data_IF_440427362865
#
_entry.id   IF_440427362865
#
_cell.length_a   1.000
_cell.length_b   1.000
_cell.length_c   1.000
_cell.angle_alpha   90.00
_cell.angle_beta   90.00
_cell.angle_gamma   90.00
#
_symmetry.space_group_name_H-M   'P 1'
#
loop_
_entity.id
_entity.type
_entity.pdbx_description
1 polymer ?
#
# COMPACT_ATOMS: atom_id res chain seq x y z
N UNK A 1 -10.20 8.58 11.91
CA UNK A 1 -9.27 9.53 12.07
C UNK A 1 -8.19 10.14 12.82
N UNK A 2 -7.52 10.22 12.73
CA UNK A 2 -5.91 10.78 13.96
C UNK A 2 -5.06 11.16 13.25
N UNK A 3 -4.50 11.60 14.37
CA UNK A 3 -3.04 12.68 14.40
C UNK A 3 -1.63 11.89 14.61
N UNK A 4 -1.40 11.32 13.72
CA UNK A 4 -0.11 10.76 14.03
C UNK A 4 1.10 11.23 13.37
N UNK A 5 2.16 11.25 14.56
CA UNK A 5 3.53 11.27 14.70
C UNK A 5 4.49 10.13 14.39
N UNK A 6 5.35 10.03 13.30
CA UNK A 6 6.51 9.12 13.06
C UNK A 6 7.77 9.62 12.98
N UNK A 7 8.36 9.15 14.43
CA UNK A 7 9.78 10.30 15.26
C UNK A 7 10.72 9.49 15.16
N UNK A 8 11.69 10.25 14.44
CA UNK A 8 13.48 9.32 14.69
C UNK A 8 13.78 8.65 13.81
N UNK A 9 13.53 8.34 12.99
CA UNK A 9 13.89 7.41 11.79
C UNK A 9 14.48 8.39 10.48
N UNK A 10 15.03 7.22 9.75
CA UNK A 10 15.51 7.90 8.59
C UNK A 10 14.31 7.90 7.42
N UNK A 11 14.49 9.70 7.46
CA UNK A 11 13.60 9.72 6.10
C UNK A 11 14.09 9.65 5.10
N UNK A 12 13.00 8.91 3.89
CA UNK A 12 13.83 8.53 2.11
C UNK A 12 12.65 9.83 1.58
N UNK A 13 12.32 10.43 1.53
CA UNK A 13 11.06 11.27 0.84
C UNK A 13 10.70 11.18 -0.40
N UNK A 14 11.55 10.34 -1.16
CA UNK A 14 11.14 10.11 -2.92
C UNK A 14 11.30 11.29 -3.95
N UNK A 15 11.40 12.07 -3.71
CA UNK A 15 12.06 13.60 -4.13
C UNK A 15 13.24 13.60 -4.87
N UNK A 16 14.09 12.09 -4.58
CA UNK A 16 15.14 12.48 -4.57
C UNK A 16 16.61 12.81 -4.02
N UNK A 17 16.30 13.77 -2.97
CA UNK A 17 17.22 14.60 -2.01
C UNK A 17 17.37 13.52 -0.94
N UNK A 18 18.49 14.02 -0.57
CA UNK A 18 19.51 13.35 0.30
C UNK A 18 18.67 12.80 1.52
N UNK A 19 18.36 11.67 2.37
CA UNK A 19 17.77 11.31 3.27
C UNK A 19 18.17 12.05 4.59
N UNK A 20 17.12 12.36 5.21
CA UNK A 20 17.30 13.50 6.72
C UNK A 20 17.11 12.13 7.56
N UNK A 21 18.36 11.97 8.20
CA UNK A 21 18.21 11.09 9.62
C UNK A 21 17.57 12.03 10.89
N UNK A 22 17.19 11.22 11.72
CA UNK A 22 16.63 11.69 13.15
C UNK A 22 15.49 13.10 12.69
N UNK A 23 14.26 12.20 11.68
CA UNK A 23 12.57 12.69 10.71
C UNK A 23 12.03 12.65 11.67
N UNK A 24 10.85 13.46 11.43
CA UNK A 24 9.79 13.25 12.08
C UNK A 24 8.64 13.77 10.83
N UNK A 25 7.80 12.94 10.55
CA UNK A 25 6.36 13.01 9.51
C UNK A 25 5.70 12.79 10.52
N UNK A 26 4.25 14.01 10.16
CA UNK A 26 2.95 14.24 10.67
C UNK A 26 2.20 13.77 9.86
N UNK A 27 1.00 13.31 10.16
CA UNK A 27 -0.40 12.87 9.11
C UNK A 27 -1.38 12.90 9.97
N UNK A 28 -2.22 14.14 9.40
CA UNK A 28 -3.15 14.75 10.11
C UNK A 28 -4.55 14.00 9.29
N UNK A 29 -5.26 13.46 9.40
CA UNK A 29 -6.02 12.20 8.94
C UNK A 29 -5.49 11.28 7.96
N UNK A 30 -5.86 11.79 6.46
CA UNK A 30 -5.46 11.20 5.38
C UNK A 30 -4.24 12.32 4.72
N UNK A 31 -3.52 13.08 5.49
CA UNK A 31 -2.97 14.36 4.98
C UNK A 31 -1.57 14.20 5.59
N UNK A 32 0.17 14.24 5.08
CA UNK A 32 1.24 14.03 5.20
C UNK A 32 0.68 15.84 5.48
N UNK A 33 1.50 16.89 6.91
CA UNK A 33 1.58 17.79 6.69
C UNK A 33 2.85 18.50 7.34
N UNK A 34 4.00 17.51 7.56
CA UNK A 34 5.23 17.80 7.73
C UNK A 34 5.62 16.54 7.44
N UNK A 35 7.34 16.58 6.52
CA UNK A 35 8.01 15.75 6.57
C UNK A 35 9.14 16.55 6.89
N UNK A 36 10.44 15.86 7.64
CA UNK A 36 11.85 16.73 7.46
C UNK A 36 12.75 16.10 8.70
N UNK A 37 13.13 17.02 8.67
CA UNK A 37 13.98 17.29 10.16
C UNK A 37 13.48 17.10 11.42
N UNK A 38 13.79 16.75 12.20
CA UNK A 38 12.96 16.66 13.81
C UNK A 38 12.50 17.93 14.39
N UNK A 39 11.33 18.32 14.49
CA UNK A 39 11.27 18.97 15.76
C UNK A 39 9.99 18.82 16.71
N UNK A 40 9.89 19.57 17.47
CA UNK A 40 8.87 19.08 18.58
C UNK A 40 7.93 18.73 18.16
N UNK A 41 6.97 17.52 18.81
CA UNK A 41 5.84 17.27 17.91
C UNK A 41 4.21 17.99 19.03
N UNK A 42 4.06 18.27 17.66
CA UNK A 42 2.73 19.25 18.32
C UNK A 42 1.91 18.26 19.18
N UNK A 43 0.84 18.83 20.16
CA UNK A 43 0.32 18.65 21.19
C UNK A 43 -0.89 17.54 20.52
N UNK A 44 -1.76 16.60 20.63
CA UNK A 44 -2.66 15.48 20.49
C UNK A 44 -2.07 14.63 18.93
N UNK A 45 -0.72 14.49 18.82
CA UNK A 45 -0.54 13.62 18.02
C UNK A 45 -0.18 12.19 18.80
N UNK A 46 -0.42 11.21 18.19
CA UNK A 46 0.01 9.95 19.04
C UNK A 46 1.51 9.15 17.81
N UNK A 47 2.04 9.54 18.73
CA UNK A 47 3.79 9.12 18.22
C UNK A 47 4.52 7.99 18.45
N UNK A 48 4.94 7.37 17.34
CA UNK A 48 4.79 6.18 16.59
C UNK A 48 7.13 6.21 17.08
N UNK A 49 7.56 5.39 17.73
CA UNK A 49 8.60 5.71 17.60
C UNK A 49 9.41 4.79 16.42
N UNK A 50 10.44 5.91 15.53
CA UNK A 50 10.80 4.85 14.13
C UNK A 50 12.72 4.97 14.39
N UNK A 51 12.95 5.05 15.92
CA UNK A 51 14.02 5.19 15.81
C UNK A 51 15.02 3.51 15.40
N UNK A 52 16.26 3.97 14.19
CA UNK A 52 16.44 2.79 13.82
C UNK A 52 15.39 1.73 12.36
N UNK A 53 14.88 2.79 12.10
CA UNK A 53 13.38 1.92 11.18
C UNK A 53 13.79 3.51 10.18
N UNK A 54 13.29 3.04 9.18
CA UNK A 54 13.52 3.93 7.57
C UNK A 54 12.23 4.62 7.53
N UNK A 55 11.87 5.97 7.30
CA UNK A 55 10.07 6.08 6.81
C UNK A 55 10.26 6.67 5.41
N UNK A 56 9.27 5.98 4.58
CA UNK A 56 9.68 6.31 3.36
C UNK A 56 7.87 6.27 2.62
N UNK A 57 7.54 6.76 1.37
CA UNK A 57 6.43 6.56 1.00
C UNK A 57 6.30 5.32 0.51
N UNK A 58 4.82 5.09 0.56
CA UNK A 58 4.63 3.61 0.12
C UNK A 58 4.81 3.34 -1.11
N UNK A 59 5.22 1.50 -1.65
CA UNK A 59 5.75 1.08 -3.15
C UNK A 59 4.66 1.65 -3.52
N UNK A 60 5.41 2.07 -5.16
CA UNK A 60 4.08 1.52 -6.17
C UNK A 60 4.47 0.39 -7.49
N UNK A 61 3.47 -0.32 -7.11
CA UNK A 61 4.11 -0.91 -8.36
C UNK A 61 2.86 -0.82 -9.40
N UNK A 62 3.78 -0.47 -11.01
CA UNK A 62 3.07 -0.40 -11.96
C UNK A 62 2.81 -1.41 -13.04
N UNK A 63 2.44 -2.27 -12.60
CA UNK A 63 2.48 -3.58 -13.40
C UNK A 63 2.47 -4.92 -12.75
N UNK A 64 1.18 -4.97 -12.35
CA UNK A 64 0.70 -6.62 -11.42
C UNK A 64 -0.20 -7.01 -11.95
N UNK A 65 -0.73 -8.25 -11.80
CA UNK A 65 -1.80 -9.16 -11.63
C UNK A 65 -2.34 -9.94 -10.72
N UNK A 66 -3.38 -9.54 -10.47
CA UNK A 66 -4.43 -10.46 -9.43
C UNK A 66 -4.94 -11.31 -10.17
N UNK A 67 -4.05 -12.54 -10.41
CA UNK A 67 -4.54 -13.75 -10.95
C UNK A 67 -5.33 -14.44 -10.67
N UNK A 68 -5.02 -14.45 -9.17
CA UNK A 68 -5.99 -15.58 -8.58
C UNK A 68 -5.58 -17.23 -8.22
N UNK A 69 -4.44 -17.09 -8.65
CA UNK A 69 -3.51 -18.39 -8.54
C UNK A 69 -2.92 -18.61 -7.02
N UNK A 70 -3.22 -20.16 -6.69
CA UNK A 70 -2.82 -20.61 -5.54
C UNK A 70 -1.21 -20.92 -5.54
N UNK A 71 -1.03 -21.67 -6.30
CA UNK A 71 0.07 -22.16 -6.53
C UNK A 71 1.10 -21.68 -8.02
N UNK A 72 1.88 -22.01 -7.87
CA UNK A 72 2.26 -21.42 -9.39
C UNK A 72 2.55 -23.11 -10.12
N UNK A 73 1.75 -23.74 -10.03
CA UNK A 73 1.50 -24.63 -11.64
C UNK A 73 0.50 -24.07 -12.04
N UNK A 74 0.84 -24.50 -13.64
CA UNK A 74 -0.16 -23.52 -14.85
C UNK A 74 -1.56 -24.17 -14.57
N UNK A 75 -1.41 -25.24 -14.39
CA UNK A 75 -2.39 -26.48 -14.23
C UNK A 75 -3.45 -26.16 -13.31
N UNK A 76 -3.56 -25.40 -11.98
CA UNK A 76 -3.92 -25.26 -11.16
C UNK A 76 -5.16 -24.41 -11.55
N UNK A 77 -4.46 -23.44 -12.91
CA UNK A 77 -4.92 -21.89 -13.35
C UNK A 77 -6.87 -22.42 -14.37
N UNK A 78 -6.44 -23.81 -14.82
CA UNK A 78 -7.49 -24.92 -15.52
C UNK A 78 -8.97 -24.77 -14.68
N UNK A 79 -8.12 -26.05 -13.34
CA UNK A 79 -9.07 -26.54 -12.69
C UNK A 79 -9.93 -25.81 -11.82
N UNK A 80 -9.23 -24.68 -11.05
CA UNK A 80 -9.50 -23.59 -9.84
C UNK A 80 -11.11 -22.97 -10.56
N UNK A 81 -12.18 -23.15 -9.75
CA UNK A 81 -12.90 -22.35 -9.99
C UNK A 81 -13.22 -20.95 -9.71
N UNK A 82 -14.31 -20.50 -10.36
CA UNK A 82 -14.10 -18.21 -10.48
C UNK A 82 -14.07 -17.92 -8.88
N UNK A 83 -14.80 -18.73 -8.31
CA UNK A 83 -15.07 -18.49 -6.84
C UNK A 83 -13.42 -18.65 -6.28
N UNK A 84 -12.89 -19.18 -6.14
CA UNK A 84 -11.74 -19.49 -5.56
C UNK A 84 -10.63 -18.42 -6.10
N UNK A 85 -10.78 -18.14 -7.61
CA UNK A 85 -9.61 -17.04 -7.98
C UNK A 85 -10.05 -15.56 -7.22
N UNK A 86 -11.39 -15.45 -7.60
CA UNK A 86 -11.47 -14.20 -6.97
C UNK A 86 -11.19 -14.08 -5.34
N UNK A 87 -11.39 -15.05 -4.63
CA UNK A 87 -10.76 -14.95 -2.79
C UNK A 87 -9.37 -15.35 -2.83
N UNK A 88 -8.68 -15.81 -3.87
CA UNK A 88 -7.15 -15.69 -3.92
C UNK A 88 -6.76 -14.17 -4.52
N UNK A 89 -7.55 -13.23 -5.65
CA UNK A 89 -7.26 -12.10 -5.78
C UNK A 89 -7.56 -11.44 -4.73
N UNK A 90 -8.37 -11.22 -4.03
CA UNK A 90 -8.66 -10.29 -2.83
C UNK A 90 -7.73 -10.47 -1.76
N UNK A 91 -6.79 -11.80 -1.39
CA UNK A 91 -5.95 -11.85 -0.64
C UNK A 91 -5.07 -11.45 -0.98
N UNK A 92 -4.26 -11.45 -2.46
CA UNK A 92 -3.28 -10.81 -3.17
C UNK A 92 -3.29 -9.50 -3.04
N UNK A 93 -4.37 -8.77 -3.30
CA UNK A 93 -4.50 -7.69 -3.02
C UNK A 93 -4.18 -6.93 -1.37
N UNK A 94 -4.50 -7.41 -0.59
CA UNK A 94 -4.08 -7.55 0.97
C UNK A 94 -2.84 -7.74 1.29
N UNK A 95 -2.35 -8.30 0.79
CA UNK A 95 -0.80 -8.86 0.77
C UNK A 95 0.19 -8.21 0.24
N UNK A 96 -0.25 -7.68 -0.83
CA UNK A 96 0.38 -6.39 -1.66
C UNK A 96 0.40 -5.03 -0.25
N UNK A 97 -0.56 -4.51 0.20
CA UNK A 97 -1.18 -3.49 1.23
C UNK A 97 0.17 -3.87 2.37
N UNK A 98 0.37 -5.31 2.70
CA UNK A 98 1.11 -5.70 3.74
C UNK A 98 2.44 -5.69 3.94
N UNK A 99 2.55 -5.87 2.68
CA UNK A 99 4.29 -5.89 1.99
C UNK A 99 4.77 -4.21 1.50
N UNK A 100 3.44 -3.49 2.20
CA UNK A 100 4.38 -2.03 1.42
C UNK A 100 4.14 -1.58 0.23
N UNK A 101 3.23 -2.43 -0.56
CA UNK A 101 2.71 -2.05 -2.17
C UNK A 101 1.31 -1.15 -1.81
N UNK A 102 1.35 0.26 -1.36
CA UNK A 102 0.55 1.16 -1.23
C UNK A 102 0.11 1.54 -2.56
N UNK A 103 -0.09 1.42 -3.34
CA UNK A 103 -0.38 1.50 -4.92
C UNK A 103 0.40 1.05 -5.56
N UNK A 104 -0.89 0.65 -7.15
CA UNK A 104 -0.72 -0.70 -8.09
C UNK A 104 -1.45 -0.47 -8.88
N UNK A 105 -1.24 -0.36 -10.27
CA UNK A 105 -1.33 -1.05 -11.43
C UNK A 105 -1.96 -2.51 -12.26
N UNK A 106 -2.68 -2.72 -12.00
CA UNK A 106 -3.70 -3.86 -12.19
C UNK A 106 -4.00 -4.16 -13.39
N UNK A 107 -3.43 -4.69 -14.44
CA UNK A 107 -3.36 -5.33 -15.80
C UNK A 107 -3.88 -6.48 -15.61
N UNK A 108 -5.12 -6.81 -15.48
CA UNK A 108 -6.19 -7.96 -15.58
C UNK A 108 -7.65 -7.84 -15.55
N UNK A 109 -8.09 -8.90 -15.36
CA UNK A 109 -9.41 -9.01 -15.26
C UNK A 109 -10.11 -8.72 -13.91
N UNK A 110 -8.99 -8.84 -12.74
CA UNK A 110 -9.56 -8.99 -11.58
C UNK A 110 -9.63 -7.60 -10.88
N UNK A 111 -8.72 -6.46 -11.05
CA UNK A 111 -8.63 -5.48 -11.13
C UNK A 111 -9.65 -4.68 -10.74
N UNK A 112 -10.41 -4.44 -11.78
CA UNK A 112 -11.82 -3.68 -11.44
C UNK A 112 -12.76 -3.81 -10.11
N UNK A 113 -13.05 -5.17 -9.96
CA UNK A 113 -13.51 -5.64 -8.92
C UNK A 113 -13.60 -5.30 -7.45
N UNK A 114 -11.68 -5.47 -7.07
CA UNK A 114 -11.00 -5.86 -6.04
C UNK A 114 -10.87 -3.80 -5.65
N UNK A 115 -10.50 -3.01 -6.49
CA UNK A 115 -10.70 -1.48 -6.69
C UNK A 115 -11.55 -0.66 -6.25
N UNK A 116 -13.34 -1.50 -6.36
CA UNK A 116 -14.23 -1.20 -6.21
C UNK A 116 -14.99 -1.33 -4.82
N UNK A 117 -14.33 -2.81 -4.68
CA UNK A 117 -14.60 -3.41 -3.20
C UNK A 117 -13.33 -2.46 -2.09
N UNK A 118 -12.65 -1.98 -2.55
CA UNK A 118 -11.19 -1.12 -1.52
C UNK A 118 -12.01 0.30 -1.40
N UNK A 119 -12.42 0.66 -2.55
CA UNK A 119 -13.07 2.21 -2.68
C UNK A 119 -14.21 2.14 -1.95
N UNK A 120 -15.10 1.06 -1.60
CA UNK A 120 -16.56 0.98 -1.02
C UNK A 120 -15.73 0.97 0.95
N UNK A 121 -14.54 0.41 0.81
CA UNK A 121 -14.50 0.05 2.21
C UNK A 121 -14.84 -1.61 2.52
N UNK A 122 -15.36 -2.36 1.49
CA UNK A 122 -15.40 -3.15 2.24
C UNK A 122 -14.21 -4.35 2.17
N UNK A 123 -13.09 -3.90 2.13
CA UNK A 123 -12.29 -4.51 2.16
C UNK A 123 -11.16 -3.47 1.91
N UNK A 124 -9.60 -3.64 2.98
CA UNK A 124 -8.97 -2.94 2.93
C UNK A 124 -7.73 -3.65 1.55
N UNK A 125 -6.67 -2.94 0.72
CA UNK A 125 -6.23 -2.80 0.02
C UNK A 125 -5.88 -1.37 -0.25
N UNK A 126 -4.70 -1.15 -1.22
CA UNK A 126 -3.86 -0.68 -1.83
C UNK A 126 -4.62 0.31 -2.71
N UNK A 127 -4.29 1.79 -2.99
CA UNK A 127 -4.49 2.41 -4.51
C UNK A 127 -4.51 1.76 -5.44
N UNK A 128 -5.64 1.04 -6.13
CA UNK A 128 -5.57 0.60 -7.35
C UNK A 128 -6.07 1.10 -8.62
N UNK A 129 -5.44 0.95 -9.57
CA UNK A 129 -5.77 1.36 -10.88
C UNK A 129 -5.93 -0.02 -11.71
N UNK A 130 -6.84 0.02 -12.28
CA UNK A 130 -7.51 -1.19 -13.27
C UNK A 130 -7.61 -1.21 -14.38
N UNK A 131 -6.89 -1.84 -15.52
CA UNK A 131 -7.42 -1.54 -16.83
C UNK A 131 -8.66 -2.46 -17.49
N UNK A 132 -8.73 -3.51 -16.61
CA UNK A 132 -9.93 -4.53 -17.02
C UNK A 132 -9.46 -5.49 -17.80
N UNK A 133 -10.27 -5.74 -18.89
CA UNK A 133 -10.22 -6.76 -19.44
C UNK A 133 -9.02 -6.48 -20.52
N UNK A 134 -7.74 -7.34 -20.51
CA UNK A 134 -7.26 -6.89 -21.84
C UNK A 134 -7.26 -7.09 -23.27
N UNK A 135 -6.86 -6.42 -24.39
CA UNK A 135 -7.28 -6.61 -25.70
C UNK A 135 -6.43 -7.65 -25.89
#
# INVERSE_FOLDING_TARGET
MGKFAFAGGRLVDGTGAAPVDNSLVLVDDDKITYAGARTEVPAGYEVEDCTGKTIMPGLIDTHLHFSGNLTDDDNDWVIESVAQKQACAVKQSYDCLTHGLTTVCEIGRNGIAIRDLVNMGVMKGPRIFATGLGF
#
